data_IF_480108994151
#
_entry.id   IF_480108994151
#
_cell.length_a   1.000
_cell.length_b   1.000
_cell.length_c   1.000
_cell.angle_alpha   90.00
_cell.angle_beta   90.00
_cell.angle_gamma   90.00
#
_symmetry.space_group_name_H-M   'P 1'
#
loop_
_entity.id
_entity.type
_entity.pdbx_description
1 polymer ?
#
# COMPACT_ATOMS: atom_id res chain seq x y z
N UNK A 1 6.02 -13.72 6.25
CA UNK A 1 5.93 -12.46 5.32
C UNK A 1 5.69 -11.32 6.51
N UNK A 2 6.81 -10.06 6.19
CA UNK A 2 6.95 -8.91 7.01
C UNK A 2 5.95 -8.09 7.34
N UNK A 3 5.45 -7.62 8.87
CA UNK A 3 4.41 -7.18 8.92
C UNK A 3 3.89 -6.02 8.46
N UNK A 4 5.22 -5.13 7.82
CA UNK A 4 4.25 -4.18 6.94
C UNK A 4 4.08 -4.40 5.53
N UNK A 5 3.80 -6.09 5.10
CA UNK A 5 3.18 -6.36 3.97
C UNK A 5 1.49 -6.71 4.54
N UNK A 6 1.24 -6.95 5.93
CA UNK A 6 -0.01 -7.74 6.07
C UNK A 6 -0.97 -6.11 6.85
N UNK A 7 -0.06 -4.66 7.25
CA UNK A 7 -0.25 -3.76 7.80
C UNK A 7 0.21 -2.93 6.89
N UNK A 8 0.30 -2.35 6.31
CA UNK A 8 0.84 -1.60 5.42
C UNK A 8 0.46 0.14 6.09
N UNK A 9 1.30 0.82 5.70
CA UNK A 9 1.36 2.20 6.18
C UNK A 9 0.36 2.70 5.31
N UNK A 10 -0.76 3.25 5.08
CA UNK A 10 -1.66 4.12 3.86
C UNK A 10 -2.01 5.18 4.01
N UNK A 11 -2.57 5.39 3.27
CA UNK A 11 -3.38 6.85 3.34
C UNK A 11 -4.14 7.06 1.98
N UNK A 12 -5.75 6.99 2.11
CA UNK A 12 -6.91 7.52 1.12
C UNK A 12 -6.86 8.95 0.61
N UNK A 13 -6.48 9.69 0.20
CA UNK A 13 -7.15 10.93 -0.76
C UNK A 13 -8.56 10.94 -1.24
N UNK A 14 -9.39 11.06 -0.93
CA UNK A 14 -10.51 12.03 -1.47
C UNK A 14 -10.60 13.08 -2.38
N UNK A 15 -10.64 13.25 -3.64
CA UNK A 15 -10.63 13.83 -4.51
C UNK A 15 -12.30 14.67 -4.35
N UNK A 16 -11.96 15.91 -4.06
CA UNK A 16 -13.07 16.45 -3.16
C UNK A 16 -14.36 17.47 -4.51
N UNK A 17 -14.11 17.20 -5.71
CA UNK A 17 -15.07 17.17 -6.50
C UNK A 17 -15.60 16.06 -7.06
N UNK A 18 -14.71 15.30 -7.40
CA UNK A 18 -15.19 13.75 -8.00
C UNK A 18 -15.71 12.84 -7.23
N UNK A 19 -15.06 12.77 -6.19
CA UNK A 19 -15.49 11.62 -5.28
C UNK A 19 -14.46 10.93 -5.22
N UNK A 20 -13.50 10.63 -6.26
CA UNK A 20 -12.69 9.08 -6.41
C UNK A 20 -11.38 9.36 -5.48
N UNK A 21 -11.27 8.60 -5.08
CA UNK A 21 -10.63 7.79 -3.74
C UNK A 21 -8.88 7.30 -4.43
N UNK A 22 -8.01 7.64 -3.92
CA UNK A 22 -6.50 7.14 -4.19
C UNK A 22 -5.67 6.77 -3.35
N UNK A 23 -5.39 4.98 -2.73
CA UNK A 23 -4.69 4.89 -2.27
C UNK A 23 -3.11 5.55 -2.31
N UNK A 24 -2.33 5.35 -1.09
CA UNK A 24 -1.06 5.70 -1.07
C UNK A 24 -0.42 4.80 -0.06
N UNK A 25 0.43 4.03 -0.47
CA UNK A 25 0.91 3.33 0.51
C UNK A 25 2.65 3.45 0.47
N UNK A 26 3.20 3.22 2.19
CA UNK A 26 4.44 3.71 2.36
C UNK A 26 4.88 2.63 2.78
N UNK A 27 6.43 2.85 2.29
CA UNK A 27 7.28 1.77 2.27
C UNK A 27 8.90 2.50 3.04
N UNK A 28 9.57 2.14 4.51
CA UNK A 28 10.67 2.34 4.92
C UNK A 28 11.79 2.17 3.36
N UNK A 29 12.57 3.36 3.59
CA UNK A 29 13.41 3.01 2.13
C UNK A 29 14.47 1.77 1.91
N UNK A 30 14.76 1.04 3.23
CA UNK A 30 15.51 0.17 3.36
C UNK A 30 14.60 -1.21 3.49
N UNK A 31 13.85 -1.05 3.97
CA UNK A 31 12.74 -2.20 3.52
C UNK A 31 12.28 -2.07 2.00
N UNK A 32 12.10 -1.23 1.23
CA UNK A 32 12.12 -1.32 -0.07
C UNK A 32 13.01 -1.98 -0.95
N UNK A 33 14.21 -1.70 -0.32
CA UNK A 33 15.90 -2.21 -1.11
C UNK A 33 15.69 -3.69 -0.32
N UNK A 34 15.90 -4.17 0.38
CA UNK A 34 15.82 -5.68 0.95
C UNK A 34 14.49 -6.32 0.01
N UNK A 35 13.71 -5.95 0.32
CA UNK A 35 12.47 -6.96 -0.10
C UNK A 35 11.40 -6.45 -1.37
N UNK A 36 12.26 -5.46 -2.72
CA UNK A 36 11.80 -4.77 -3.31
C UNK A 36 11.04 -6.18 -4.58
N UNK A 37 11.17 -7.45 -4.54
CA UNK A 37 10.50 -8.50 -5.64
C UNK A 37 9.21 -8.80 -4.45
N UNK A 38 9.49 -9.32 -3.55
CA UNK A 38 8.59 -9.33 -2.95
C UNK A 38 7.19 -8.14 -2.71
N UNK A 39 8.20 -6.94 -2.99
CA UNK A 39 7.07 -5.93 -2.85
C UNK A 39 6.28 -5.49 -4.17
N UNK A 40 6.89 -6.15 -5.17
CA UNK A 40 6.51 -5.97 -6.49
C UNK A 40 5.55 -6.83 -7.05
N UNK A 41 5.39 -8.36 -6.88
CA UNK A 41 4.81 -9.62 -6.48
C UNK A 41 3.54 -8.77 -5.54
N UNK A 42 3.35 -8.13 -4.33
CA UNK A 42 2.47 -7.43 -3.58
C UNK A 42 1.45 -6.77 -4.04
N UNK A 43 2.01 -5.89 -5.18
CA UNK A 43 1.43 -4.75 -5.95
C UNK A 43 1.33 -5.08 -7.21
N UNK A 44 0.92 -6.36 -7.58
CA UNK A 44 0.69 -7.10 -8.55
C UNK A 44 -0.89 -7.86 -8.58
N UNK A 45 -1.15 -7.84 -7.43
CA UNK A 45 -2.88 -8.12 -7.09
C UNK A 45 -4.41 -7.18 -7.32
N UNK A 46 -4.83 -7.46 -8.16
CA UNK A 46 -5.49 -7.10 -8.03
C UNK A 46 -6.54 -6.35 -7.70
N UNK A 47 -6.89 -6.64 -6.58
CA UNK A 47 -6.78 -5.99 -5.45
C UNK A 47 -6.32 -5.82 -3.94
N UNK A 48 -6.29 -4.85 -3.27
CA UNK A 48 -5.48 -4.20 -1.90
C UNK A 48 -6.27 -3.58 -1.43
N UNK A 49 -7.24 -4.58 -0.57
CA UNK A 49 -7.69 -3.96 0.70
C UNK A 49 -6.98 -3.68 1.79
N UNK A 50 -7.49 -2.69 2.00
CA UNK A 50 -7.04 -2.05 3.64
C UNK A 50 -8.00 -1.93 4.27
N UNK A 51 -8.43 -2.97 5.75
CA UNK A 51 -9.17 -3.09 6.79
C UNK A 51 -8.91 -1.23 7.76
N UNK A 52 -10.19 -0.42 7.12
CA UNK A 52 -10.27 0.71 8.56
C UNK A 52 -10.81 0.32 9.51
N UNK A 53 -10.23 0.71 10.67
CA UNK A 53 -10.29 0.09 11.97
C UNK A 53 -11.35 1.26 12.34
#
# INVERSE_FOLDING_TARGET
MTEVLSEPQFQIFTHPKTGIKTGRIYFPALFLAEYHESIAQWLQRQEVIFCEA
#
